data_IF_314634495186
#
_entry.id   IF_314634495186
#
_cell.length_a   1.000
_cell.length_b   1.000
_cell.length_c   1.000
_cell.angle_alpha   90.00
_cell.angle_beta   90.00
_cell.angle_gamma   90.00
#
_symmetry.space_group_name_H-M   'P 1'
#
loop_
_entity.id
_entity.type
_entity.pdbx_description
1 polymer ?
#
# COMPACT_ATOMS: atom_id res chain seq x y z
N UNK A 1 18.15 11.92 6.99
CA UNK A 1 17.90 10.70 6.52
C UNK A 1 16.43 10.56 6.06
N UNK A 2 16.89 9.76 5.15
CA UNK A 2 15.58 9.81 4.33
C UNK A 2 14.46 9.26 5.36
N UNK A 3 13.23 9.82 5.44
CA UNK A 3 12.44 9.16 6.53
C UNK A 3 11.85 8.12 5.87
N UNK A 4 11.68 7.24 6.64
CA UNK A 4 11.36 5.82 6.89
C UNK A 4 9.55 5.81 6.47
N UNK A 5 8.81 6.76 6.90
CA UNK A 5 7.51 6.79 6.24
C UNK A 5 7.87 7.23 4.78
N UNK A 6 8.22 7.77 4.05
CA UNK A 6 8.68 8.28 2.66
C UNK A 6 8.67 7.25 1.72
N UNK A 7 9.74 6.10 2.30
CA UNK A 7 9.96 5.19 1.60
C UNK A 7 9.02 3.67 1.36
N UNK A 8 8.02 4.15 2.20
CA UNK A 8 7.22 3.13 2.70
C UNK A 8 5.51 3.90 1.57
N UNK A 9 5.44 5.15 1.89
CA UNK A 9 5.09 5.30 0.89
C UNK A 9 5.08 5.57 -0.54
N UNK A 10 6.72 5.53 -0.80
CA UNK A 10 7.19 5.00 -2.32
C UNK A 10 6.73 4.12 -2.63
N UNK A 11 7.10 3.27 -1.46
CA UNK A 11 6.50 1.60 -2.06
C UNK A 11 5.57 1.24 -2.44
N UNK A 12 4.41 1.92 -1.38
CA UNK A 12 2.75 1.43 -1.87
C UNK A 12 2.59 2.31 -3.10
N UNK A 13 3.11 3.79 -3.38
CA UNK A 13 3.05 4.21 -4.93
C UNK A 13 3.17 3.24 -5.84
N UNK A 14 4.87 2.33 -5.77
CA UNK A 14 5.06 2.14 -6.62
C UNK A 14 4.14 0.88 -6.83
N UNK A 15 3.87 0.00 -5.73
CA UNK A 15 2.74 -0.87 -6.10
C UNK A 15 1.62 -0.57 -6.40
N UNK A 16 1.05 0.40 -6.10
CA UNK A 16 -0.58 1.00 -6.77
C UNK A 16 -0.36 1.65 -8.16
N UNK A 17 0.89 1.77 -8.42
CA UNK A 17 1.48 2.39 -9.97
C UNK A 17 1.61 0.73 -10.82
N UNK A 18 2.32 -0.53 -10.16
CA UNK A 18 2.13 -1.20 -10.88
C UNK A 18 0.82 -1.89 -11.11
N UNK A 19 0.57 -1.74 -10.39
CA UNK A 19 -1.23 -2.00 -10.34
C UNK A 19 -2.40 -1.33 -11.37
N UNK A 20 -1.76 -0.27 -11.53
CA UNK A 20 -2.75 0.98 -12.84
C UNK A 20 -3.02 0.23 -13.81
N UNK A 21 -4.35 -0.21 -13.53
CA UNK A 21 -4.95 -1.07 -14.60
C UNK A 21 -6.14 -2.17 -13.80
N UNK A 22 -6.01 -2.45 -12.63
CA UNK A 22 -6.95 -2.86 -12.27
C UNK A 22 -7.91 -1.99 -11.14
N UNK A 23 -8.87 -1.73 -11.56
CA UNK A 23 -9.60 -0.87 -10.53
C UNK A 23 -9.87 -1.29 -9.44
N UNK A 24 -9.80 -2.37 -9.09
CA UNK A 24 -10.14 -3.26 -7.51
C UNK A 24 -8.77 -3.75 -6.94
N UNK A 25 -7.95 -3.98 -5.57
CA UNK A 25 -6.97 -4.18 -5.69
C UNK A 25 -7.15 -5.08 -4.07
N UNK A 26 -6.98 -6.53 -4.31
CA UNK A 26 -7.09 -6.77 -2.58
C UNK A 26 -6.33 -6.42 -1.75
N UNK A 27 -6.48 -5.64 0.07
CA UNK A 27 -6.15 -5.19 0.80
C UNK A 27 -4.81 -6.51 0.99
N UNK A 28 -4.88 -7.32 1.29
CA UNK A 28 -3.96 -8.67 1.97
C UNK A 28 -3.17 -8.67 0.66
N UNK A 29 -3.51 -9.07 -0.49
CA UNK A 29 -2.47 -9.38 -1.46
C UNK A 29 -1.18 -8.06 -1.70
N UNK A 30 -1.90 -7.01 -1.69
CA UNK A 30 -1.14 -5.38 -2.01
C UNK A 30 -0.24 -5.27 -0.35
N UNK A 31 -0.53 -5.57 0.60
CA UNK A 31 0.47 -5.83 2.40
C UNK A 31 1.41 -6.84 1.58
N UNK A 32 1.48 -8.01 1.18
CA UNK A 32 1.89 -9.47 1.29
C UNK A 32 2.77 -8.87 -0.19
N UNK A 33 2.71 -7.89 -0.90
CA UNK A 33 3.41 -7.66 -1.79
C UNK A 33 4.75 -6.43 -1.64
N UNK A 34 4.08 -5.23 -0.23
CA UNK A 34 5.18 -4.60 0.00
C UNK A 34 6.31 -5.16 0.64
N UNK A 35 7.62 -4.30 0.19
CA UNK A 35 8.47 -5.00 0.95
C UNK A 35 8.44 -5.29 2.44
N UNK A 36 9.49 -5.93 2.75
CA UNK A 36 9.60 -6.81 3.98
C UNK A 36 10.28 -5.78 5.42
N UNK A 37 10.88 -4.25 4.25
CA UNK A 37 11.30 -3.32 5.37
C UNK A 37 10.27 -2.51 5.79
N UNK A 38 8.79 -2.36 5.07
CA UNK A 38 7.79 -1.51 4.92
C UNK A 38 7.11 -2.44 6.32
N UNK A 39 6.89 -4.03 5.69
CA UNK A 39 6.06 -4.54 6.68
C UNK A 39 6.68 -4.92 8.44
N UNK A 40 7.93 -4.65 8.24
CA UNK A 40 8.77 -4.37 9.76
C UNK A 40 8.64 -2.91 10.18
N UNK A 41 8.48 -1.86 9.38
CA UNK A 41 8.39 -0.51 9.73
C UNK A 41 7.43 -0.19 10.29
N UNK A 42 6.15 -0.33 10.26
CA UNK A 42 4.96 0.09 10.69
C UNK A 42 3.93 -1.40 10.93
N UNK A 43 2.83 -1.05 11.45
CA UNK A 43 2.04 -1.98 12.01
C UNK A 43 1.18 -2.29 10.64
N UNK A 44 0.40 -3.70 10.33
CA UNK A 44 -0.20 -4.14 9.39
C UNK A 44 -1.66 -2.82 9.16
N UNK A 45 -1.82 -2.43 10.47
CA UNK A 45 -3.12 -1.55 10.28
C UNK A 45 -2.89 -0.30 9.78
N UNK A 46 -1.73 0.47 10.24
CA UNK A 46 -0.90 1.74 9.63
C UNK A 46 -0.44 1.33 8.01
N UNK A 47 -0.30 0.23 7.67
CA UNK A 47 0.28 0.21 6.39
C UNK A 47 -1.01 0.10 5.68
N UNK A 48 -1.99 -0.53 6.00
CA UNK A 48 -3.63 -1.05 5.40
C UNK A 48 -4.61 0.85 5.38
N UNK A 49 -4.53 1.61 6.60
CA UNK A 49 -4.62 3.13 6.24
C UNK A 49 -3.98 3.89 5.00
N UNK A 50 -2.79 3.70 5.54
CA UNK A 50 -2.21 4.68 4.22
C UNK A 50 -2.01 4.08 2.74
N UNK A 51 -2.10 2.55 2.57
CA UNK A 51 -2.74 1.55 1.57
C UNK A 51 -4.00 2.57 0.89
N UNK A 52 -4.89 2.69 1.78
CA UNK A 52 -6.23 2.86 1.67
C UNK A 52 -6.34 4.35 1.29
N UNK A 53 -5.98 5.14 1.44
CA UNK A 53 -5.55 6.68 1.69
C UNK A 53 -4.74 7.06 0.07
N UNK A 54 -4.03 6.57 -0.02
CA UNK A 54 -2.87 6.45 -1.58
C UNK A 54 -3.94 5.78 -2.92
N UNK A 55 -4.82 4.43 -2.25
CA UNK A 55 -5.54 4.43 -3.28
C UNK A 55 -6.95 4.97 -3.98
N UNK A 56 -7.72 5.59 -2.87
CA UNK A 56 -8.35 6.65 -2.66
C UNK A 56 -7.95 8.13 -3.82
N UNK A 57 -7.17 8.24 -3.16
CA UNK A 57 -6.34 9.18 -3.86
C UNK A 57 -6.49 9.16 -5.39
N UNK A 58 -5.85 7.86 -6.04
CA UNK A 58 -5.94 7.42 -7.58
C UNK A 58 -7.36 6.60 -7.68
N UNK A 59 -8.44 7.03 -7.01
CA UNK A 59 -9.55 6.86 -7.24
C UNK A 59 -9.29 4.98 -7.60
N UNK A 60 -8.65 4.44 -7.13
CA UNK A 60 -8.86 3.07 -7.03
C UNK A 60 -9.33 2.32 -5.84
N UNK A 61 -10.13 1.45 -6.13
CA UNK A 61 -10.83 0.28 -5.02
C UNK A 61 -10.36 -0.90 -4.43
N UNK A 62 -10.04 -0.60 -2.80
CA UNK A 62 -9.10 -1.61 -2.22
C UNK A 62 -10.15 -2.71 -1.49
N UNK A 63 -9.92 -3.80 -1.89
CA UNK A 63 -11.15 -5.11 -1.77
C UNK A 63 -10.53 -5.16 -0.07
N UNK A 64 -11.56 -5.53 1.16
CA UNK A 64 -10.98 -5.71 2.00
C UNK A 64 -11.39 -7.30 2.48
N UNK A 65 -10.25 -8.15 1.94
CA UNK A 65 -10.13 -9.64 2.37
C UNK A 65 -10.74 -9.68 3.75
N UNK A 66 -11.96 -10.31 4.15
CA UNK A 66 -12.16 -10.19 5.79
C UNK A 66 -11.66 -11.72 5.69
#
# INVERSE_FOLDING_TARGET
>A
MPDQNALIRAAIARLLSEKTGSAVISMKESIEELPATARKAQTIETLQDLLLEMAEERGMMVELDL
#
